data_IF_670894045748
#
_entry.id   IF_670894045748
#
_cell.length_a   1.000
_cell.length_b   1.000
_cell.length_c   1.000
_cell.angle_alpha   90.00
_cell.angle_beta   90.00
_cell.angle_gamma   90.00
#
_symmetry.space_group_name_H-M   'P 1'
#
loop_
_entity.id
_entity.type
_entity.pdbx_description
1 polymer ?
#
# COMPACT_ATOMS: atom_id res chain seq x y z
N UNK A 1 -19.29 21.58 24.88
CA UNK A 1 -20.01 21.65 23.53
C UNK A 1 -19.55 20.76 22.36
N UNK A 2 -18.23 20.19 21.99
CA UNK A 2 -17.86 19.54 21.08
C UNK A 2 -18.16 18.39 20.76
N UNK A 3 -18.75 17.20 21.97
CA UNK A 3 -19.44 15.87 21.61
C UNK A 3 -20.09 15.87 21.11
N UNK A 4 -21.35 16.46 21.11
CA UNK A 4 -22.99 16.29 19.95
C UNK A 4 -22.49 16.37 18.75
N UNK A 5 -22.04 17.38 18.56
CA UNK A 5 -21.45 18.05 16.63
C UNK A 5 -20.68 16.53 16.02
N UNK A 6 -19.69 16.13 16.95
CA UNK A 6 -18.79 14.95 16.10
C UNK A 6 -20.17 13.77 15.74
N UNK A 7 -20.60 13.79 16.54
CA UNK A 7 -21.74 12.11 16.77
C UNK A 7 -22.61 12.66 15.57
N UNK A 8 -22.84 14.00 14.93
CA UNK A 8 -23.58 13.77 13.95
C UNK A 8 -23.15 13.89 12.26
N UNK A 9 -21.96 14.58 12.02
CA UNK A 9 -20.76 14.31 11.32
C UNK A 9 -21.11 12.53 10.68
N UNK A 10 -20.86 12.11 11.56
CA UNK A 10 -20.06 10.20 11.60
C UNK A 10 -21.02 9.67 11.56
N UNK A 11 -22.44 10.05 11.24
CA UNK A 11 -23.55 9.23 11.27
C UNK A 11 -23.72 8.02 10.46
N UNK A 12 -23.23 8.31 9.35
CA UNK A 12 -22.58 6.90 8.24
C UNK A 12 -22.08 6.20 8.91
N UNK A 13 -20.57 6.12 9.48
CA UNK A 13 -19.96 5.73 9.91
C UNK A 13 -20.41 4.90 10.96
N UNK A 14 -19.99 3.30 10.55
CA UNK A 14 -20.34 1.96 11.64
C UNK A 14 -19.86 2.17 12.97
N UNK A 15 -20.16 1.61 14.06
CA UNK A 15 -19.52 1.27 15.02
C UNK A 15 -18.85 -0.01 15.01
N UNK A 16 -17.92 0.26 14.28
CA UNK A 16 -17.31 -1.55 14.29
C UNK A 16 -15.35 -1.14 13.82
N UNK A 17 -14.58 -1.88 13.59
CA UNK A 17 -13.40 -2.11 13.79
C UNK A 17 -12.83 -2.86 12.17
N UNK A 18 -11.43 -2.65 11.99
CA UNK A 18 -10.91 -3.26 10.98
C UNK A 18 -9.55 -3.93 12.02
N UNK A 19 -9.40 -5.02 11.02
CA UNK A 19 -8.09 -5.86 11.30
C UNK A 19 -6.97 -5.72 10.30
N UNK A 20 -5.99 -5.88 11.02
CA UNK A 20 -4.47 -5.58 10.49
C UNK A 20 -3.38 -6.09 10.83
N UNK A 21 -2.56 -6.14 9.85
CA UNK A 21 -1.32 -7.18 10.45
C UNK A 21 0.32 -6.24 10.09
N UNK A 22 0.71 -6.97 11.23
CA UNK A 22 2.32 -7.14 11.40
C UNK A 22 2.70 -7.46 9.89
N UNK A 23 3.73 -6.23 9.10
CA UNK A 23 3.97 -6.55 8.17
C UNK A 23 6.02 -6.29 8.34
N UNK A 24 6.73 -6.75 7.29
CA UNK A 24 8.18 -5.93 7.08
C UNK A 24 8.07 -5.30 5.72
N UNK A 25 9.16 -4.06 5.90
CA UNK A 25 8.86 -2.78 4.40
C UNK A 25 10.38 -2.57 4.62
N UNK A 26 10.48 -2.40 3.29
CA UNK A 26 11.34 -1.36 3.23
C UNK A 26 10.89 0.28 2.21
N UNK A 27 11.39 1.07 1.76
CA UNK A 27 11.25 2.40 1.68
C UNK A 27 12.01 2.85 0.90
N UNK A 28 11.97 2.70 -0.50
CA UNK A 28 12.90 3.10 -1.51
C UNK A 28 12.95 3.82 -2.32
N UNK A 29 13.79 5.26 -2.50
CA UNK A 29 13.50 6.46 -3.82
C UNK A 29 13.99 5.92 -4.79
N UNK A 30 13.48 5.93 -6.34
CA UNK A 30 13.21 5.77 -7.18
C UNK A 30 13.84 6.83 -8.22
N UNK A 31 15.13 7.16 -8.45
CA UNK A 31 15.68 8.28 -9.40
C UNK A 31 15.28 8.00 -11.11
N UNK A 32 15.11 8.68 -11.68
CA UNK A 32 15.82 8.72 -13.36
C UNK A 32 15.68 10.16 -13.79
N UNK A 33 16.29 10.27 -15.25
CA UNK A 33 16.68 11.52 -15.75
C UNK A 33 15.34 11.56 -16.78
N UNK A 34 14.11 10.72 -16.79
CA UNK A 34 13.15 11.36 -17.70
C UNK A 34 11.88 10.77 -16.61
N UNK A 35 10.85 11.75 -16.48
CA UNK A 35 9.70 10.90 -15.63
C UNK A 35 8.50 10.33 -16.40
N UNK A 36 8.79 10.26 -18.07
CA UNK A 36 8.02 8.48 -18.20
C UNK A 36 8.38 7.31 -17.83
N UNK A 37 10.11 7.25 -18.23
CA UNK A 37 10.77 6.53 -17.45
C UNK A 37 10.89 5.98 -16.10
N UNK A 38 10.73 7.20 -15.29
CA UNK A 38 10.28 7.21 -13.55
C UNK A 38 8.93 6.20 -13.49
N UNK A 39 8.28 7.37 -13.90
CA UNK A 39 6.59 6.83 -13.79
C UNK A 39 6.27 5.00 -14.35
N UNK A 40 7.08 4.91 -15.74
CA UNK A 40 6.90 3.36 -15.55
C UNK A 40 7.52 2.20 -14.50
N UNK A 41 9.01 2.89 -14.36
CA UNK A 41 9.64 1.77 -13.52
C UNK A 41 8.92 1.69 -12.13
N UNK A 42 8.03 3.04 -11.49
CA UNK A 42 7.89 3.04 -9.83
C UNK A 42 6.55 2.20 -10.19
N UNK A 43 5.66 2.25 -11.17
CA UNK A 43 4.70 1.69 -11.39
C UNK A 43 4.85 0.27 -12.25
N UNK A 44 5.19 -0.35 -12.74
CA UNK A 44 5.83 -1.48 -13.42
C UNK A 44 5.87 -2.41 -11.92
N UNK A 45 7.16 -2.20 -10.55
CA UNK A 45 7.57 -2.49 -9.73
C UNK A 45 6.61 -2.59 -8.81
N UNK A 46 5.46 -1.76 -8.50
CA UNK A 46 4.39 -1.99 -7.49
C UNK A 46 3.29 -2.85 -7.84
N UNK A 47 3.24 -2.99 -9.42
CA UNK A 47 1.39 -3.30 -10.29
C UNK A 47 0.88 -4.43 -9.18
N UNK A 48 1.45 -4.84 -8.60
CA UNK A 48 1.02 -6.53 -8.27
C UNK A 48 1.21 -6.78 -6.74
N UNK A 49 -0.26 -6.05 -5.84
CA UNK A 49 -0.84 -6.47 -4.51
C UNK A 49 -0.78 -7.82 -4.16
N UNK A 50 0.24 -8.61 -4.14
CA UNK A 50 0.39 -9.75 -3.83
C UNK A 50 0.87 -10.61 -2.17
N UNK A 51 0.85 -9.61 -1.42
CA UNK A 51 0.52 -10.04 0.08
C UNK A 51 -0.60 -11.16 0.52
N UNK A 52 -1.84 -11.46 0.24
CA UNK A 52 -2.38 -12.30 0.30
C UNK A 52 -2.42 -13.42 -0.33
N UNK A 53 -1.14 -13.64 -1.85
CA UNK A 53 -1.26 -14.77 -2.06
C UNK A 53 0.06 -15.43 -1.60
N UNK A 54 0.69 -14.50 -0.56
CA UNK A 54 2.05 -15.12 -0.09
C UNK A 54 3.37 -14.18 -1.16
N UNK A 55 3.33 -13.15 -1.57
CA UNK A 55 4.51 -12.81 -2.61
C UNK A 55 4.39 -11.52 -1.74
N UNK A 56 5.36 -9.90 -2.25
CA UNK A 56 5.42 -9.24 -1.45
C UNK A 56 4.35 -8.07 -2.38
N UNK A 57 3.94 -6.96 -2.01
CA UNK A 57 3.29 -6.10 -2.67
C UNK A 57 3.96 -4.58 -2.52
N UNK A 58 3.28 -3.98 -3.72
CA UNK A 58 3.75 -2.47 -3.18
C UNK A 58 2.88 -1.28 -3.66
N UNK A 59 3.95 -0.12 -3.25
CA UNK A 59 2.34 1.13 -3.77
C UNK A 59 3.46 2.13 -3.37
N UNK A 60 2.83 3.17 -4.39
CA UNK A 60 3.85 4.37 -5.13
C UNK A 60 3.37 5.35 -3.44
N UNK A 61 3.94 5.29 -2.67
CA UNK A 61 4.15 6.40 -1.80
C UNK A 61 3.99 8.39 -2.07
N UNK A 62 4.73 8.58 -2.88
CA UNK A 62 5.09 10.01 -3.39
C UNK A 62 6.20 10.13 -4.49
N UNK A 63 5.79 11.45 -5.47
CA UNK A 63 6.97 11.79 -6.02
C UNK A 63 7.77 13.17 -5.61
N UNK A 64 9.03 13.06 -6.04
CA UNK A 64 10.37 14.20 -5.46
C UNK A 64 10.83 14.77 -6.22
N UNK A 65 10.74 15.92 -5.96
CA UNK A 65 11.86 17.22 -6.58
C UNK A 65 12.61 16.39 -6.71
N UNK A 66 13.80 16.94 -7.63
CA UNK A 66 15.42 16.77 -8.47
C UNK A 66 15.88 17.43 -7.12
N UNK A 67 15.97 18.50 -6.59
CA UNK A 67 16.10 18.95 -5.40
C UNK A 67 16.55 18.35 -3.98
N UNK A 68 15.44 17.22 -3.99
CA UNK A 68 15.53 16.68 -2.82
C UNK A 68 16.32 15.14 -2.40
N UNK A 69 16.58 14.93 -4.39
CA UNK A 69 16.80 13.24 -4.02
C UNK A 69 18.53 13.49 -4.32
N UNK A 70 19.35 12.44 -3.68
CA UNK A 70 20.55 12.20 -3.70
C UNK A 70 21.41 12.53 -4.95
N UNK A 71 20.91 12.20 -5.51
CA UNK A 71 21.53 12.63 -7.49
C UNK A 71 20.97 13.84 -8.05
N UNK A 72 20.47 14.20 -7.81
CA UNK A 72 19.29 15.90 -8.26
C UNK A 72 18.64 15.44 -9.79
N UNK A 73 17.86 14.22 -9.46
CA UNK A 73 17.00 13.78 -10.05
C UNK A 73 15.87 13.60 -10.34
N UNK A 74 14.85 13.36 -11.02
CA UNK A 74 13.61 13.50 -10.40
C UNK A 74 13.28 11.96 -9.69
N UNK A 75 12.48 11.69 -8.88
CA UNK A 75 12.87 10.89 -7.79
C UNK A 75 10.66 10.76 -7.94
N UNK A 76 10.86 9.19 -7.15
CA UNK A 76 9.42 8.59 -6.63
C UNK A 76 9.45 7.62 -5.39
N UNK A 77 8.97 7.60 -4.43
CA UNK A 77 9.33 6.77 -3.56
C UNK A 77 7.95 5.81 -2.92
N UNK A 78 8.48 4.44 -3.49
CA UNK A 78 7.69 3.19 -3.22
C UNK A 78 8.27 2.25 -1.85
N UNK A 79 7.31 2.11 -1.45
CA UNK A 79 6.88 1.10 -0.10
C UNK A 79 6.75 -0.45 -0.86
N UNK A 80 7.89 -1.43 -0.36
CA UNK A 80 7.46 -2.92 -0.82
C UNK A 80 6.77 -3.46 0.58
N UNK A 81 6.47 -4.32 0.94
CA UNK A 81 5.74 -4.74 1.94
C UNK A 81 5.73 -6.70 2.01
N UNK A 82 5.68 -7.42 3.03
CA UNK A 82 5.53 -8.19 2.89
C UNK A 82 4.99 -8.88 4.57
N UNK A 83 3.77 -9.99 4.41
CA UNK A 83 3.25 -10.35 5.33
C UNK A 83 3.91 -11.68 6.32
N UNK A 84 5.22 -11.65 6.08
CA UNK A 84 6.04 -12.84 6.92
C UNK A 84 7.39 -12.09 7.09
N UNK A 85 8.06 -12.97 8.27
CA UNK A 85 9.12 -12.21 8.35
C UNK A 85 10.43 -13.61 7.77
N UNK A 86 10.10 -14.20 6.74
CA UNK A 86 10.92 -14.75 5.97
C UNK A 86 11.55 -13.94 5.08
N UNK A 87 12.72 -12.96 5.78
CA UNK A 87 13.72 -12.27 5.10
C UNK A 87 14.70 -12.96 3.87
N UNK A 88 14.85 -13.89 3.79
CA UNK A 88 15.70 -13.87 2.13
C UNK A 88 14.11 -14.37 1.08
N UNK A 89 12.97 -14.95 1.54
CA UNK A 89 12.11 -14.63 0.64
C UNK A 89 11.77 -13.24 0.33
N UNK A 90 11.72 -12.29 1.57
CA UNK A 90 11.71 -10.97 0.86
C UNK A 90 12.40 -10.69 0.09
N UNK A 91 13.77 -10.37 0.39
CA UNK A 91 15.16 -9.76 -0.34
C UNK A 91 14.79 -10.53 -1.98
N UNK A 92 14.25 -11.73 -2.01
CA UNK A 92 14.16 -12.54 -3.40
C UNK A 92 12.79 -12.11 -4.38
N UNK A 93 12.11 -11.52 -3.60
CA UNK A 93 10.81 -10.86 -4.45
C UNK A 93 11.36 -9.57 -4.93
N UNK A 94 12.09 -8.73 -3.72
CA UNK A 94 12.26 -7.58 -3.98
C UNK A 94 13.38 -7.13 -5.08
N UNK A 95 13.97 -7.98 -5.03
CA UNK A 95 15.25 -8.35 -6.06
C UNK A 95 14.70 -8.66 -7.44
N UNK A 96 13.68 -9.59 -7.70
CA UNK A 96 12.28 -9.17 -8.93
C UNK A 96 12.40 -7.78 -9.27
N UNK A 97 11.72 -7.34 -8.47
CA UNK A 97 10.88 -6.20 -8.85
C UNK A 97 12.19 -4.96 -9.23
N UNK A 98 13.00 -4.54 -8.29
CA UNK A 98 14.43 -3.89 -8.58
C UNK A 98 15.06 -4.08 -9.80
N UNK A 99 15.22 -6.05 -10.43
CA UNK A 99 15.68 -6.31 -11.62
C UNK A 99 14.81 -6.25 -12.66
N UNK A 100 14.01 -6.72 -12.37
CA UNK A 100 12.81 -6.89 -14.26
C UNK A 100 11.73 -5.42 -14.10
N UNK A 101 11.93 -4.11 -13.34
CA UNK A 101 10.84 -3.22 -13.54
C UNK A 101 11.39 -2.07 -13.13
N UNK A 102 12.98 -2.04 -12.21
CA UNK A 102 13.58 -0.77 -12.36
C UNK A 102 15.13 -0.74 -13.28
N UNK A 103 16.17 -1.74 -12.89
CA UNK A 103 17.36 -1.78 -13.25
C UNK A 103 17.45 -1.96 -15.17
N UNK A 104 16.69 -2.34 -15.49
CA UNK A 104 16.12 -2.37 -17.04
C UNK A 104 15.30 -1.46 -17.65
N UNK A 105 15.33 -0.56 -16.59
CA UNK A 105 14.83 1.12 -17.63
C UNK A 105 15.78 1.81 -17.44
N UNK A 106 16.01 2.64 -18.72
CA UNK A 106 17.41 3.57 -18.57
C UNK A 106 17.62 4.84 -17.83
N UNK A 107 18.67 5.07 -17.35
CA UNK A 107 19.02 5.75 -16.53
C UNK A 107 18.48 6.08 -14.98
N UNK A 108 18.12 4.50 -14.39
CA UNK A 108 17.62 4.40 -12.86
C UNK A 108 18.51 3.85 -12.32
N UNK A 109 17.97 5.17 -10.39
CA UNK A 109 18.98 4.62 -9.98
C UNK A 109 18.00 4.42 -8.60
N UNK A 110 18.09 3.52 -7.19
CA UNK A 110 17.16 3.12 -6.10
C UNK A 110 18.28 3.28 -4.91
N UNK A 111 17.70 4.39 -4.26
CA UNK A 111 18.79 4.90 -2.56
C UNK A 111 17.46 4.35 -1.90
N UNK A 112 17.95 4.12 -0.48
CA UNK A 112 17.34 3.29 0.97
C UNK A 112 16.59 4.64 1.66
N UNK A 113 15.37 4.77 1.89
CA UNK A 113 14.17 5.71 2.41
C UNK A 113 14.13 5.21 3.70
N UNK A 114 13.96 3.92 4.32
CA UNK A 114 13.85 3.51 5.09
C UNK A 114 14.36 3.97 6.45
N UNK A 115 13.14 4.39 7.76
CA UNK A 115 13.86 5.25 8.68
C UNK A 115 13.21 4.17 9.94
N UNK A 116 14.08 4.02 11.03
CA UNK A 116 14.51 3.24 12.25
C UNK A 116 14.36 2.18 11.71
N UNK A 117 15.72 1.42 11.07
CA UNK A 117 15.93 0.45 9.95
C UNK A 117 15.91 -0.48 11.58
N UNK A 118 15.34 -2.31 11.49
CA UNK A 118 15.04 -3.62 11.99
C UNK A 118 16.61 -3.99 11.55
N UNK A 119 16.81 -4.05 10.91
CA UNK A 119 18.33 -4.34 9.71
C UNK A 119 18.39 -4.07 8.28
N UNK A 120 19.09 -4.59 7.49
CA UNK A 120 19.35 -4.64 5.97
C UNK A 120 19.40 -5.51 5.35
N UNK A 121 19.32 -5.84 4.26
CA UNK A 121 19.38 -6.36 2.89
C UNK A 121 20.85 -6.00 2.18
N UNK A 122 21.63 -7.15 1.70
CA UNK A 122 22.59 -6.66 0.92
C UNK A 122 21.81 -7.25 -0.58
N UNK A 123 22.26 -5.61 -1.37
CA UNK A 123 21.69 -5.87 -2.81
C UNK A 123 23.12 -6.65 -3.62
N UNK A 124 23.95 -6.56 -3.46
CA UNK A 124 25.22 -7.02 -4.21
C UNK A 124 24.80 -8.52 -4.41
N UNK A 125 24.60 -9.33 -3.26
CA UNK A 125 24.06 -10.58 -4.16
C UNK A 125 23.15 -11.11 -5.79
N UNK A 126 21.59 -10.40 -5.35
CA UNK A 126 20.55 -10.64 -5.90
C UNK A 126 20.47 -9.65 -7.13
N UNK A 127 21.37 -8.52 -6.92
CA UNK A 127 21.19 -6.95 -7.84
C UNK A 127 22.08 -6.72 -8.31
N UNK A 128 23.28 -6.20 -7.64
CA UNK A 128 24.67 -6.30 -8.13
C UNK A 128 25.12 -7.14 -8.90
N UNK A 129 25.23 -8.37 -8.69
CA UNK A 129 25.59 -9.64 -9.60
C UNK A 129 25.10 -9.75 -10.84
N UNK A 130 24.11 -8.88 -11.58
CA UNK A 130 23.68 -8.71 -12.53
C UNK A 130 24.81 -8.10 -13.37
N UNK A 131 25.80 -7.31 -13.12
CA UNK A 131 27.06 -7.08 -13.87
C UNK A 131 28.08 -8.45 -13.97
N UNK A 132 27.78 -9.35 -13.37
CA UNK A 132 28.52 -10.45 -14.02
C UNK A 132 29.85 -10.50 -13.24
N UNK A 133 30.23 -9.87 -12.49
CA UNK A 133 31.69 -9.39 -11.96
C UNK A 133 32.47 -7.90 -12.53
N UNK A 134 31.69 -7.54 -13.29
CA UNK A 134 32.00 -6.03 -13.82
C UNK A 134 31.47 -4.95 -13.02
N UNK A 135 30.62 -5.39 -12.05
CA UNK A 135 30.07 -4.64 -11.15
C UNK A 135 31.43 -3.86 -10.14
N UNK A 136 30.70 -2.32 -9.74
CA UNK A 136 31.72 -1.93 -8.63
C UNK A 136 31.23 -0.96 -7.73
N UNK A 137 31.43 -0.49 -7.11
CA UNK A 137 31.49 0.65 -5.76
C UNK A 137 31.58 2.03 -5.97
N UNK A 138 30.87 2.73 -5.86
CA UNK A 138 31.09 4.38 -5.79
C UNK A 138 30.44 4.83 -4.67
N UNK A 139 30.74 6.33 -4.34
CA UNK A 139 30.04 7.05 -3.51
C UNK A 139 29.38 7.95 -4.11
N UNK A 140 27.94 7.98 -3.80
CA UNK A 140 26.73 9.19 -4.23
C UNK A 140 26.15 9.93 -3.00
N UNK A 141 26.36 11.15 -3.11
CA UNK A 141 26.19 11.92 -1.67
C UNK A 141 26.36 10.70 -0.08
N UNK A 142 27.69 10.32 -0.22
CA UNK A 142 27.77 9.86 1.02
C UNK A 142 27.44 8.09 1.30
N UNK A 143 26.27 7.85 0.69
CA UNK A 143 25.87 6.68 0.05
C UNK A 143 26.84 5.52 -0.44
N UNK A 144 26.85 4.48 -0.39
CA UNK A 144 27.54 3.37 -1.16
C UNK A 144 27.06 2.69 -1.95
N UNK A 145 27.31 2.66 -3.15
CA UNK A 145 26.24 2.37 -4.15
C UNK A 145 26.84 1.13 -4.97
N UNK A 146 26.16 0.20 -5.55
CA UNK A 146 26.85 -0.75 -6.10
C UNK A 146 26.36 -0.27 -7.72
N UNK A 147 27.42 -0.52 -8.83
CA UNK A 147 26.99 0.09 -10.19
C UNK A 147 26.90 -0.87 -11.06
N UNK A 148 25.86 -1.55 -11.53
CA UNK A 148 25.72 -2.39 -12.31
C UNK A 148 26.10 -1.70 -13.70
N UNK A 149 27.73 -2.13 -14.63
CA UNK A 149 27.08 -1.79 -15.96
C UNK A 149 25.75 -2.44 -16.93
N UNK A 150 25.26 -1.49 -17.89
CA UNK A 150 24.32 -1.66 -18.52
C UNK A 150 24.60 -0.93 -20.20
N UNK A 151 23.88 -2.05 -20.95
CA UNK A 151 24.15 -1.45 -22.43
C UNK A 151 23.88 0.30 -22.71
N UNK A 152 23.09 0.84 -21.80
CA UNK A 152 22.41 2.15 -21.50
C UNK A 152 23.14 2.30 -20.44
N UNK A 153 24.06 3.59 -20.07
CA UNK A 153 24.58 3.52 -19.08
C UNK A 153 24.39 3.18 -17.36
N UNK A 154 24.88 3.26 -16.67
CA UNK A 154 24.71 2.13 -15.41
C UNK A 154 23.92 2.75 -14.40
N UNK A 155 23.00 1.35 -14.22
CA UNK A 155 22.36 1.23 -12.93
C UNK A 155 23.02 1.33 -11.60
N UNK A 156 22.52 2.02 -10.86
CA UNK A 156 23.35 2.22 -9.64
C UNK A 156 22.29 1.88 -8.30
N UNK A 157 22.47 1.18 -7.62
CA UNK A 157 21.37 0.70 -6.08
C UNK A 157 22.47 0.89 -5.14
N UNK A 158 21.90 1.49 -4.17
CA UNK A 158 22.76 1.48 -2.41
C UNK A 158 22.87 0.00 -1.73
N UNK A 159 23.98 0.05 -1.70
CA UNK A 159 24.24 -1.51 -1.23
C UNK A 159 23.55 -2.05 -0.29
N UNK A 160 23.45 -1.17 1.22
CA UNK A 160 22.26 -2.11 1.55
C UNK A 160 21.09 -1.11 1.92
N UNK A 161 20.60 -2.26 1.58
CA UNK A 161 18.65 -1.62 1.68
C UNK A 161 18.00 -1.72 2.64
N UNK A 162 18.07 -0.91 3.69
CA UNK A 162 17.08 -0.93 4.97
C UNK A 162 15.70 -1.82 4.56
N UNK A 163 15.12 -2.36 5.98
CA UNK A 163 13.72 -2.97 6.01
C UNK A 163 13.28 -2.39 7.84
N UNK A 164 12.39 -2.58 7.92
CA UNK A 164 11.67 -2.03 9.11
C UNK A 164 10.63 -3.06 9.25
N UNK A 165 9.89 -3.07 10.48
CA UNK A 165 8.26 -3.59 10.94
C UNK A 165 6.99 -2.28 10.88
N UNK A 166 6.19 -2.55 10.20
CA UNK A 166 4.96 -1.83 10.10
C UNK A 166 3.55 -2.31 10.34
N UNK A 167 2.21 -1.84 10.06
CA UNK A 167 1.05 -2.31 9.78
C UNK A 167 0.80 -1.99 8.19
N UNK A 168 0.09 -3.94 7.80
CA UNK A 168 -0.46 -3.64 6.87
C UNK A 168 -1.93 -3.91 6.68
N UNK A 169 -2.53 -3.94 5.92
CA UNK A 169 -3.80 -4.66 5.20
C UNK A 169 -4.91 -3.75 6.64
N UNK A 170 -4.82 -2.24 7.16
CA UNK A 170 -5.45 -1.83 7.35
C UNK A 170 -6.89 -1.69 6.20
N UNK A 171 -8.09 -1.59 6.53
CA UNK A 171 -9.23 -1.60 5.44
C UNK A 171 -10.44 -0.88 5.77
N UNK A 172 -11.39 -0.30 4.98
CA UNK A 172 -12.47 0.40 5.31
C UNK A 172 -13.03 0.54 4.04
N UNK A 173 -14.33 -0.04 3.81
CA UNK A 173 -15.42 -0.01 2.88
C UNK A 173 -16.29 1.13 2.88
N UNK A 174 -16.14 2.16 1.92
CA UNK A 174 -17.19 3.19 1.16
C UNK A 174 -18.34 3.16 0.11
N UNK A 175 -19.43 2.68 1.22
CA UNK A 175 -20.67 1.70 0.60
C UNK A 175 -21.33 3.07 -0.54
N UNK A 176 -21.59 2.74 -1.63
CA UNK A 176 -22.23 3.50 -2.69
C UNK A 176 -23.74 3.04 -3.20
N UNK A 177 -24.62 4.50 -3.36
CA UNK A 177 -25.33 4.39 -4.04
C UNK A 177 -25.81 4.31 -5.52
N UNK A 178 -24.55 4.64 -6.05
CA UNK A 178 -24.28 4.77 -7.59
C UNK A 178 -23.06 4.73 -7.88
N UNK A 179 -22.62 3.53 -9.34
CA UNK A 179 -21.73 3.73 -9.85
C UNK A 179 -20.69 4.81 -9.86
N UNK A 180 -21.07 5.55 -10.17
CA UNK A 180 -20.11 6.97 -10.36
C UNK A 180 -19.30 7.21 -9.20
N UNK A 181 -19.98 7.29 -8.23
CA UNK A 181 -19.11 7.44 -6.39
C UNK A 181 -18.24 6.62 -6.44
N UNK A 182 -18.39 4.87 -6.64
CA UNK A 182 -17.33 4.32 -6.21
C UNK A 182 -15.56 4.62 -6.99
N UNK A 183 -16.04 5.46 -8.38
CA UNK A 183 -14.42 5.65 -8.37
C UNK A 183 -14.10 7.14 -8.17
N UNK A 184 -14.96 8.29 -7.88
CA UNK A 184 -14.96 10.05 -7.84
C UNK A 184 -14.63 9.69 -6.06
N UNK A 185 -15.31 8.98 -5.46
CA UNK A 185 -15.07 9.07 -4.07
C UNK A 185 -13.69 8.25 -3.80
N UNK A 186 -13.36 7.28 -4.24
CA UNK A 186 -12.15 6.84 -4.59
C UNK A 186 -10.82 7.18 -4.59
N UNK A 187 -11.18 8.14 -5.91
CA UNK A 187 -10.08 8.97 -6.33
C UNK A 187 -9.56 10.05 -5.18
N UNK A 188 -10.75 10.57 -4.53
CA UNK A 188 -10.74 11.59 -3.62
C UNK A 188 -9.89 10.89 -2.27
N UNK A 189 -9.90 9.72 -2.20
CA UNK A 189 -9.76 9.07 -0.70
C UNK A 189 -8.05 8.92 -1.13
N UNK A 190 -8.22 8.45 -2.57
CA UNK A 190 -6.16 7.95 -2.55
C UNK A 190 -5.68 9.33 -2.86
N UNK A 191 -6.29 10.09 -3.30
CA UNK A 191 -5.32 11.64 -3.27
C UNK A 191 -5.33 12.03 -2.31
N UNK A 192 -6.18 12.12 -1.15
CA UNK A 192 -5.62 12.47 0.25
C UNK A 192 -4.83 11.33 1.17
N UNK A 193 -4.87 10.70 0.74
CA UNK A 193 -3.99 9.51 1.17
C UNK A 193 -2.60 9.72 1.09
N UNK A 194 -2.13 9.61 -0.71
CA UNK A 194 -0.70 10.35 -0.76
C UNK A 194 -0.08 11.63 -0.79
N UNK A 195 -0.94 12.44 0.47
CA UNK A 195 -0.51 13.31 0.64
C UNK A 195 0.25 13.09 2.65
N UNK A 196 0.09 11.57 2.68
CA UNK A 196 0.55 11.40 3.81
C UNK A 196 2.03 10.83 3.66
N UNK A 197 3.15 11.11 4.04
CA UNK A 197 4.49 10.53 4.29
C UNK A 197 4.28 8.94 5.06
N UNK A 198 4.87 7.85 4.61
CA UNK A 198 4.85 6.53 5.50
C UNK A 198 3.86 5.74 4.98
N UNK A 199 2.79 6.47 4.04
CA UNK A 199 1.52 5.44 4.17
C UNK A 199 1.83 4.90 2.41
N UNK A 200 1.06 4.12 1.61
CA UNK A 200 0.47 3.78 1.09
C UNK A 200 -0.90 2.81 0.68
N UNK A 201 -1.50 2.86 -0.51
CA UNK A 201 -2.82 2.27 -1.03
C UNK A 201 -2.50 1.34 -1.63
N UNK A 202 -2.09 0.06 -1.60
CA UNK A 202 -1.42 -1.06 -2.92
C UNK A 202 -1.76 -1.63 -3.58
N UNK A 203 -3.61 -1.24 -3.23
CA UNK A 203 -4.37 -1.76 -4.43
C UNK A 203 -5.45 -0.12 -5.13
N UNK A 204 -5.08 0.61 -4.64
CA UNK A 204 -5.97 1.88 -4.95
C UNK A 204 -7.64 2.10 -4.64
N UNK A 205 -8.34 1.57 -5.63
CA UNK A 205 -9.82 1.31 -5.33
C UNK A 205 -10.05 -0.65 -5.52
N UNK A 206 -10.21 -1.10 -4.53
CA UNK A 206 -10.33 -2.62 -4.26
C UNK A 206 -11.63 -3.00 -5.01
N UNK A 207 -12.24 -3.90 -5.21
CA UNK A 207 -13.34 -4.22 -5.35
C UNK A 207 -13.74 -5.85 -4.64
N UNK A 208 -13.03 -6.38 -3.88
CA UNK A 208 -12.52 -7.63 -3.74
C UNK A 208 -13.70 -8.12 -2.33
N UNK A 209 -13.53 -6.88 -1.54
CA UNK A 209 -13.89 -7.33 -0.08
C UNK A 209 -13.61 -8.21 0.51
N UNK A 210 -12.55 -9.30 0.44
CA UNK A 210 -12.24 -10.97 1.11
C UNK A 210 -12.42 -11.09 1.81
N UNK A 211 -12.49 -12.60 2.42
CA UNK A 211 -12.86 -12.97 3.60
C UNK A 211 -11.94 -14.53 3.55
N UNK A 212 -11.23 -14.74 4.29
CA UNK A 212 -10.42 -15.74 4.32
C UNK A 212 -11.34 -17.26 4.62
N UNK A 213 -12.29 -17.75 4.64
CA UNK A 213 -13.41 -19.32 4.87
C UNK A 213 -13.50 -19.14 3.29
N UNK A 214 -13.18 -19.92 2.79
CA UNK A 214 -13.49 -20.58 1.12
C UNK A 214 -13.64 -22.31 1.15
N UNK A 215 -14.45 -22.84 -0.09
CA UNK A 215 -14.58 -23.64 -0.44
C UNK A 215 -13.46 -23.92 -1.18
N UNK A 216 -12.45 -23.37 -1.57
CA UNK A 216 -11.63 -23.65 -2.55
C UNK A 216 -10.24 -23.20 -2.11
N UNK A 217 -9.69 -24.07 -0.77
CA UNK A 217 -8.39 -23.53 -0.40
C UNK A 217 -7.24 -23.25 -1.18
N UNK A 218 -7.27 -23.74 -2.20
CA UNK A 218 -6.46 -23.91 -2.98
C UNK A 218 -6.21 -21.76 -4.18
N UNK A 219 -7.03 -21.45 -4.08
CA UNK A 219 -6.96 -20.05 -4.37
C UNK A 219 -7.06 -19.09 -3.37
N UNK A 220 -7.02 -19.39 -2.38
CA UNK A 220 -6.77 -18.50 -0.98
C UNK A 220 -7.77 -17.57 -0.67
N UNK A 221 -7.59 -16.41 -0.14
CA UNK A 221 -8.54 -15.47 0.15
C UNK A 221 -9.69 -15.43 -1.00
N UNK A 222 -11.14 -15.58 -0.59
CA UNK A 222 -11.95 -15.50 -1.68
C UNK A 222 -12.92 -13.99 -1.31
N UNK A 223 -14.29 -14.03 -2.38
CA UNK A 223 -15.14 -13.10 -2.09
C UNK A 223 -16.00 -13.18 -1.07
N UNK A 224 -16.22 -12.12 -0.46
CA UNK A 224 -17.20 -12.04 0.72
C UNK A 224 -18.42 -11.94 0.22
N UNK A 225 -19.26 -12.96 -0.14
CA UNK A 225 -20.61 -13.02 -0.34
C UNK A 225 -21.77 -12.45 0.02
N UNK A 226 -21.99 -12.58 1.56
CA UNK A 226 -22.78 -11.44 2.27
C UNK A 226 -22.94 -9.86 1.44
N UNK A 227 -21.73 -9.52 1.40
CA UNK A 227 -21.49 -8.40 1.12
C UNK A 227 -21.33 -7.72 -0.53
N UNK A 228 -21.86 -8.77 -1.34
CA UNK A 228 -22.02 -8.94 -2.74
C UNK A 228 -23.20 -7.92 -2.81
N UNK A 229 -23.83 -7.23 -3.44
CA UNK A 229 -24.73 -6.59 -3.97
C UNK A 229 -25.54 -6.92 -5.04
N UNK A 230 -24.91 -7.82 -5.69
CA UNK A 230 -25.47 -8.79 -7.00
C UNK A 230 -25.67 -10.12 -6.29
N UNK A 231 -25.35 -10.11 -5.15
CA UNK A 231 -26.29 -11.44 -4.97
C UNK A 231 -27.19 -11.62 -3.65
N UNK A 232 -27.45 -9.73 -3.41
CA UNK A 232 -28.39 -9.73 -2.27
C UNK A 232 -29.80 -10.05 -2.50
N UNK A 233 -30.30 -10.67 -3.50
CA UNK A 233 -31.62 -11.31 -3.71
C UNK A 233 -31.27 -12.53 -3.91
N UNK A 234 -31.02 -13.56 -4.06
CA UNK A 234 -30.43 -14.75 -3.92
C UNK A 234 -29.83 -15.30 -2.58
N UNK A 235 -29.40 -14.21 -1.45
CA UNK A 235 -29.09 -14.04 -0.52
C UNK A 235 -29.71 -13.25 0.79
N UNK A 236 -30.88 -13.90 0.73
CA UNK A 236 -32.51 -13.31 1.72
C UNK A 236 -32.12 -13.24 2.86
N UNK A 237 -32.05 -13.92 3.43
CA UNK A 237 -31.05 -13.92 5.09
C UNK A 237 -29.71 -14.39 5.37
N UNK A 238 -28.75 -14.14 4.64
CA UNK A 238 -27.36 -13.87 4.72
C UNK A 238 -26.80 -12.62 3.57
N UNK A 239 -27.62 -11.80 3.11
CA UNK A 239 -26.55 -10.92 3.09
C UNK A 239 -27.12 -9.53 4.07
N UNK A 240 -25.90 -8.58 4.02
CA UNK A 240 -25.01 -7.78 5.28
C UNK A 240 -25.52 -6.66 4.26
N UNK A 241 -25.97 -6.68 2.74
CA UNK A 241 -25.74 -5.40 2.36
C UNK A 241 -26.97 -4.29 2.35
N UNK A 242 -26.78 -3.30 2.88
CA UNK A 242 -27.37 -2.16 3.59
C UNK A 242 -28.37 -2.11 2.63
N UNK A 243 -29.50 -0.94 2.76
CA UNK A 243 -30.47 -0.73 1.62
C UNK A 243 -30.22 0.45 1.32
N UNK A 244 -30.44 0.75 -0.11
CA UNK A 244 -29.74 1.96 -0.78
C UNK A 244 -28.47 1.30 -1.19
N UNK A 245 -27.38 0.83 -0.93
CA UNK A 245 -26.16 0.08 -1.17
C UNK A 245 -26.31 -0.70 -2.33
N UNK A 246 -25.62 -0.36 -3.35
CA UNK A 246 -25.59 -1.03 -4.43
C UNK A 246 -23.98 -1.30 -4.89
N UNK A 247 -22.96 -0.79 -4.44
CA UNK A 247 -21.85 -1.00 -4.73
C UNK A 247 -20.85 -1.11 -3.35
N UNK A 248 -19.90 -1.98 -3.45
CA UNK A 248 -19.01 -1.71 -1.55
C UNK A 248 -17.73 -1.76 -2.37
N UNK A 249 -16.76 -1.01 -2.50
CA UNK A 249 -15.32 -0.71 -2.53
C UNK A 249 -14.83 -0.97 -1.30
N UNK A 250 -13.46 -0.87 -1.29
CA UNK A 250 -12.46 -1.21 -0.31
C UNK A 250 -11.61 -0.31 -0.17
N UNK A 251 -10.78 0.32 0.61
CA UNK A 251 -9.66 0.93 -0.08
C UNK A 251 -8.42 -0.05 0.89
N UNK A 252 -7.91 -0.45 1.27
CA UNK A 252 -6.50 -1.30 1.58
C UNK A 252 -5.32 -0.36 1.99
N UNK A 253 -4.77 -0.19 3.38
CA UNK A 253 -4.13 0.97 3.54
C UNK A 253 -2.74 0.15 4.46
N UNK A 254 -1.64 0.73 3.86
CA UNK A 254 -0.30 -0.23 4.73
C UNK A 254 0.58 1.48 5.19
N UNK A 255 0.90 1.14 6.37
CA UNK A 255 1.67 2.31 7.04
C UNK A 255 2.67 1.92 8.00
N UNK A 256 4.03 3.35 8.31
CA UNK A 256 5.35 2.62 8.99
C UNK A 256 4.67 2.41 10.48
N UNK A 257 3.82 2.96 10.90
CA UNK A 257 3.13 2.72 12.11
C UNK A 257 1.74 3.08 12.54
N UNK A 258 1.10 2.87 13.66
CA UNK A 258 0.30 2.74 14.11
C UNK A 258 -0.50 4.18 13.89
N UNK A 259 -0.06 5.58 14.37
CA UNK A 259 -0.76 6.62 14.22
C UNK A 259 -0.59 7.26 12.80
N UNK A 260 0.06 6.82 11.86
CA UNK A 260 0.42 6.70 10.25
C UNK A 260 -1.11 6.24 10.09
N UNK A 261 -0.97 4.99 9.92
CA UNK A 261 -2.18 4.03 9.64
C UNK A 261 -3.82 5.16 10.27
N UNK A 262 -3.95 5.24 11.68
CA UNK A 262 -5.02 5.87 12.03
C UNK A 262 -5.10 7.53 11.76
N UNK A 263 -4.49 8.15 10.93
CA UNK A 263 -3.94 9.19 10.42
C UNK A 263 -4.75 8.97 8.91
N UNK A 264 -3.94 8.37 8.28
CA UNK A 264 -4.38 8.07 6.50
C UNK A 264 -6.40 7.65 6.75
N UNK A 265 -6.70 6.81 7.78
CA UNK A 265 -7.87 6.43 7.86
C UNK A 265 -9.09 6.85 7.96
N UNK A 266 -8.68 8.62 9.17
CA UNK A 266 -9.55 9.26 8.87
C UNK A 266 -9.31 10.66 8.19
N UNK A 267 -8.42 10.63 7.46
CA UNK A 267 -8.32 11.57 6.10
C UNK A 267 -9.16 11.13 5.38
N UNK A 268 -8.64 9.64 4.98
CA UNK A 268 -8.99 8.74 3.93
C UNK A 268 -11.35 8.80 4.09
N UNK A 269 -11.61 8.97 5.43
CA UNK A 269 -13.07 8.98 5.94
C UNK A 269 -13.73 10.25 5.64
N UNK A 270 -13.06 11.66 6.54
CA UNK A 270 -13.08 12.81 6.71
C UNK A 270 -13.50 13.33 5.07
N UNK A 271 -12.53 13.05 4.54
CA UNK A 271 -12.61 12.97 2.25
C UNK A 271 -13.58 13.17 2.15
N UNK A 272 -14.95 12.41 2.63
CA UNK A 272 -15.89 11.55 1.31
C UNK A 272 -16.82 11.40 2.75
N UNK A 273 -17.12 11.56 3.95
CA UNK A 273 -17.71 10.91 4.61
C UNK A 273 -19.62 12.00 4.67
N UNK A 274 -18.95 12.91 4.24
CA UNK A 274 -20.42 14.01 3.69
C UNK A 274 -20.90 14.19 2.34
N UNK A 275 -20.51 13.39 1.31
CA UNK A 275 -20.94 12.96 0.16
C UNK A 275 -22.77 12.11 0.64
N UNK A 276 -23.58 12.71 -0.42
CA UNK A 276 -24.91 11.89 -0.43
C UNK A 276 -24.90 10.80 -1.12
N UNK A 277 -24.19 10.53 -2.32
CA UNK A 277 -23.85 9.25 -2.65
C UNK A 277 -23.35 8.11 -2.11
N UNK A 278 -22.42 8.30 -0.70
CA UNK A 278 -22.35 7.50 -0.23
C UNK A 278 -23.32 7.20 1.36
N UNK A 279 -23.87 6.09 1.26
CA UNK A 279 -24.97 5.33 2.52
C UNK A 279 -24.20 5.37 3.52
N UNK A 280 -23.09 4.45 3.55
CA UNK A 280 -22.31 4.10 4.78
C UNK A 280 -20.60 3.77 4.76
N UNK A 281 -20.43 3.90 5.73
CA UNK A 281 -18.62 3.66 5.66
C UNK A 281 -18.59 2.56 6.84
N UNK A 282 -17.86 1.73 6.51
CA UNK A 282 -17.54 0.02 7.36
C UNK A 282 -16.12 -0.17 7.43
N UNK A 283 -15.91 -1.65 7.73
CA UNK A 283 -14.82 -1.86 7.67
C UNK A 283 -14.86 -3.71 7.61
N UNK A 284 -13.70 -4.36 7.34
CA UNK A 284 -13.39 -5.60 7.16
C UNK A 284 -12.93 -6.11 8.57
N UNK A 285 -13.60 -7.28 9.33
CA UNK A 285 -13.06 -7.76 10.31
C UNK A 285 -13.58 -9.56 9.93
N UNK A 286 -12.75 -9.81 10.93
CA UNK A 286 -12.86 -11.22 11.13
C UNK A 286 -13.01 -11.52 12.58
N UNK A 287 -13.97 -11.15 12.95
CA UNK A 287 -14.13 -11.30 14.35
C UNK A 287 -13.34 -10.79 15.32
N UNK A 288 -11.90 -10.05 15.10
CA UNK A 288 -10.41 -9.39 15.66
C UNK A 288 -9.90 -11.05 15.99
N UNK A 289 -9.73 -12.34 15.00
CA UNK A 289 -9.49 -13.69 15.56
C UNK A 289 -8.50 -13.64 14.49
N UNK A 290 -8.01 -12.54 13.69
CA UNK A 290 -7.15 -12.97 12.50
C UNK A 290 -6.25 -12.06 12.82
N UNK A 291 -6.43 -11.07 12.92
CA UNK A 291 -5.33 -9.32 12.48
C UNK A 291 -4.41 -9.72 14.10
N UNK A 292 -3.44 -8.85 13.77
CA UNK A 292 -2.51 -8.88 14.91
C UNK A 292 -3.16 -8.08 15.95
N UNK A 293 -3.53 -6.82 15.00
CA UNK A 293 -4.12 -5.20 15.55
C UNK A 293 -5.72 -4.86 15.18
N UNK A 294 -6.27 -4.34 16.27
CA UNK A 294 -7.99 -4.57 16.16
C UNK A 294 -7.88 -2.88 16.51
N UNK A 295 -8.73 -1.85 15.92
CA UNK A 295 -8.51 -0.13 15.01
C UNK A 295 -10.34 -0.12 15.02
N UNK A 296 -10.80 0.71 16.33
CA UNK A 296 -12.11 1.09 15.47
C UNK A 296 -11.97 1.91 14.77
N UNK A 297 -13.10 2.45 13.96
CA UNK A 297 -13.44 3.19 13.32
C UNK A 297 -13.59 4.80 13.94
N UNK A 298 -14.41 4.74 15.29
CA UNK A 298 -15.10 5.61 15.63
C UNK A 298 -13.96 6.03 16.94
N UNK A 299 -13.09 4.87 17.11
CA UNK A 299 -11.91 5.86 18.12
C UNK A 299 -10.98 6.74 17.12
N UNK A 300 -10.64 5.89 16.33
CA UNK A 300 -9.92 6.83 15.29
C UNK A 300 -10.13 8.42 14.89
N UNK A 301 -11.29 7.92 14.94
CA UNK A 301 -12.31 9.38 14.37
C UNK A 301 -12.58 10.63 15.57
N UNK A 302 -12.81 9.79 16.74
CA UNK A 302 -12.99 10.83 18.06
C UNK A 302 -11.15 11.23 18.45
N UNK A 303 -10.04 10.33 18.02
CA UNK A 303 -9.17 10.78 19.01
C UNK A 303 -7.66 11.44 18.25
N UNK A 304 -8.46 12.14 16.40
CA UNK A 304 -7.86 12.42 15.82
C UNK A 304 -9.00 14.00 15.30
#
# INVERSE_FOLDING_TARGET
>A
MGCGLISYRYGKVEDTFFEAFKGIYTRLLITADDEDVLKQAIYDSTATPGAVIGRIEGGVEGFVDEDKTPDNRLGAIAQYWFNSYDLEKFELELSYRIRQDVLVKPFTSVFNMTNNPKGSIDMMRHVGHCGDGYEWEEKVDNRNMIVVPTAVPDFKIEHEIAYSEGIMGANFWYMCSEKKAVVEAGRIIIEAINDIEGVIAPFGICSAASKVETNYPWIGPTTNHPYCPSLKKRLVNESKVPDGVKYIPEIVINGVNKEVVNKAVKIAIDSVVDRDDIVKISAGNFNGELGNYNFSLLDILNEY
#
